data_IF_967849130814
#
_entry.id   IF_967849130814
#
_cell.length_a   1.000
_cell.length_b   1.000
_cell.length_c   1.000
_cell.angle_alpha   90.00
_cell.angle_beta   90.00
_cell.angle_gamma   90.00
#
_symmetry.space_group_name_H-M   'P 1'
#
loop_
_entity.id
_entity.type
_entity.pdbx_description
1 polymer ?
#
# COMPACT_ATOMS: atom_id res chain seq x y z
N UNK A 1 -25.98 5.72 13.12
CA UNK A 1 -25.37 6.62 14.04
C UNK A 1 -24.52 7.55 12.93
N UNK A 2 -24.46 8.89 12.70
CA UNK A 2 -23.39 9.50 11.89
C UNK A 2 -21.84 9.49 12.78
N UNK A 3 -20.83 9.10 11.87
CA UNK A 3 -19.44 9.71 12.47
C UNK A 3 -19.65 10.83 13.15
N UNK A 4 -20.13 11.97 13.32
CA UNK A 4 -19.88 13.22 13.64
C UNK A 4 -19.81 13.43 15.30
N UNK A 5 -20.46 12.07 15.82
CA UNK A 5 -20.98 12.01 17.71
C UNK A 5 -19.87 10.94 18.72
N UNK A 6 -18.40 10.67 17.52
CA UNK A 6 -17.11 9.91 18.00
C UNK A 6 -16.29 10.89 18.54
N UNK A 7 -15.88 12.00 18.32
CA UNK A 7 -15.10 13.09 18.40
C UNK A 7 -13.46 12.41 17.83
N UNK A 8 -13.26 10.99 17.11
CA UNK A 8 -12.61 10.64 16.65
C UNK A 8 -12.84 10.86 14.93
N UNK A 9 -12.99 12.28 14.18
CA UNK A 9 -12.75 12.53 12.61
C UNK A 9 -10.99 12.00 12.84
N UNK A 10 -11.51 10.61 11.77
CA UNK A 10 -10.24 9.91 11.26
C UNK A 10 -10.55 11.47 10.17
N UNK A 11 -9.71 12.49 9.88
CA UNK A 11 -8.96 13.23 8.91
C UNK A 11 -8.12 12.73 8.23
N UNK A 12 -8.56 11.42 7.68
CA UNK A 12 -7.97 11.09 6.55
C UNK A 12 -8.39 11.52 5.42
N UNK A 13 -7.98 12.74 4.47
CA UNK A 13 -8.47 13.50 3.76
C UNK A 13 -9.10 12.69 2.09
N UNK A 14 -10.11 13.11 2.05
CA UNK A 14 -10.42 12.74 0.31
C UNK A 14 -9.14 12.88 -0.72
N UNK A 15 -9.02 11.44 -0.94
CA UNK A 15 -8.30 11.82 -2.15
C UNK A 15 -7.08 12.61 -2.78
N UNK A 16 -7.32 13.35 -2.14
CA UNK A 16 -5.98 15.26 -2.66
C UNK A 16 -4.68 14.97 -1.85
N UNK A 17 -3.74 14.63 -2.51
CA UNK A 17 -2.69 14.37 -1.99
C UNK A 17 -1.60 15.26 -1.17
N UNK A 18 -2.53 17.09 -1.89
CA UNK A 18 -1.67 18.18 -1.14
C UNK A 18 -2.70 18.18 0.44
N UNK A 19 -3.82 18.08 0.34
CA UNK A 19 -4.50 17.78 1.58
C UNK A 19 -4.15 16.62 2.61
N UNK A 20 -3.22 15.44 2.16
CA UNK A 20 -2.86 14.60 2.86
C UNK A 20 -2.00 14.87 3.51
N UNK A 21 -0.82 15.44 2.96
CA UNK A 21 0.43 15.97 3.05
C UNK A 21 0.08 16.99 4.51
N UNK A 22 -0.65 17.85 4.25
CA UNK A 22 -0.70 18.84 4.98
C UNK A 22 -1.28 18.39 6.33
N UNK A 23 -2.38 17.19 6.34
CA UNK A 23 -2.84 16.82 7.54
C UNK A 23 -1.55 16.06 8.32
N UNK A 24 -0.67 15.01 7.59
CA UNK A 24 0.40 14.19 8.10
C UNK A 24 1.65 15.69 8.57
N UNK A 25 1.71 16.10 7.86
CA UNK A 25 3.12 17.20 8.29
C UNK A 25 2.14 18.02 9.73
N UNK A 26 0.85 18.59 9.84
CA UNK A 26 0.61 18.53 10.89
C UNK A 26 0.22 17.88 12.38
N UNK A 27 -0.04 16.66 12.26
CA UNK A 27 0.16 15.60 12.91
C UNK A 27 1.92 15.39 13.21
N UNK A 28 2.89 15.60 12.42
CA UNK A 28 4.15 15.46 12.87
C UNK A 28 5.01 16.61 13.62
N UNK A 29 4.03 17.84 13.34
CA UNK A 29 4.93 19.15 14.25
C UNK A 29 3.82 19.18 15.56
N UNK A 30 2.74 18.76 16.12
CA UNK A 30 1.95 18.32 16.94
C UNK A 30 2.90 17.12 18.07
N UNK A 31 3.24 16.21 17.27
CA UNK A 31 3.73 15.06 17.83
C UNK A 31 5.04 15.48 18.35
N UNK A 32 6.22 16.32 17.49
CA UNK A 32 7.27 17.42 18.06
C UNK A 32 7.11 17.94 19.27
N UNK A 33 6.27 18.82 19.36
CA UNK A 33 5.97 19.87 20.35
C UNK A 33 5.59 19.31 21.81
N UNK A 34 4.85 18.05 21.07
CA UNK A 34 4.26 17.43 22.70
C UNK A 34 5.60 16.69 23.37
N UNK A 35 6.97 16.69 23.10
CA UNK A 35 8.12 16.43 23.54
C UNK A 35 7.95 15.13 23.70
N UNK A 36 9.41 14.33 24.50
CA UNK A 36 9.51 13.13 24.88
C UNK A 36 8.38 12.28 26.06
N UNK A 37 8.54 12.81 26.70
CA UNK A 37 7.11 12.62 27.72
C UNK A 37 6.02 11.95 27.22
N UNK A 38 5.33 12.37 25.62
CA UNK A 38 3.60 12.31 24.96
C UNK A 38 4.24 11.54 24.12
N UNK A 39 5.45 11.55 23.75
CA UNK A 39 5.99 10.18 22.79
C UNK A 39 6.13 8.67 23.90
N UNK A 40 6.73 8.95 24.92
CA UNK A 40 6.74 7.76 25.44
C UNK A 40 5.86 7.80 26.15
N UNK A 41 4.46 8.47 26.18
CA UNK A 41 3.53 7.83 26.81
C UNK A 41 2.59 7.60 25.77
N UNK A 42 2.82 7.60 24.58
CA UNK A 42 2.21 7.25 23.34
C UNK A 42 2.58 5.51 22.69
N UNK A 43 3.95 5.41 22.17
CA UNK A 43 5.29 4.56 21.72
C UNK A 43 5.62 3.69 23.26
N UNK A 44 5.35 4.08 24.59
CA UNK A 44 6.40 3.38 24.78
C UNK A 44 7.80 3.90 25.21
N UNK A 45 8.92 3.27 26.35
CA UNK A 45 9.79 4.09 26.31
C UNK A 45 10.77 3.19 25.11
N UNK A 46 10.48 2.64 24.75
CA UNK A 46 11.36 1.61 23.47
C UNK A 46 10.49 1.33 21.96
N UNK A 47 9.44 2.17 22.17
CA UNK A 47 8.41 1.97 20.67
C UNK A 47 7.19 1.03 20.53
N UNK A 48 7.23 0.12 21.73
CA UNK A 48 6.49 -1.39 21.34
C UNK A 48 5.41 -1.40 22.63
N UNK A 49 5.18 -0.10 23.10
CA UNK A 49 4.22 0.13 24.09
C UNK A 49 3.02 1.01 23.97
N UNK A 50 2.89 1.80 25.23
CA UNK A 50 2.10 3.39 25.40
C UNK A 50 0.79 2.57 24.96
N UNK A 51 -0.04 3.86 24.82
CA UNK A 51 -1.24 4.05 24.58
C UNK A 51 -2.27 3.49 23.22
N UNK A 52 -0.87 3.25 22.28
CA UNK A 52 -0.70 2.93 20.90
C UNK A 52 -0.75 1.70 20.91
N UNK A 53 -0.14 0.87 22.06
CA UNK A 53 0.02 -0.50 21.96
C UNK A 53 -1.11 -1.31 22.42
N UNK A 54 -1.64 -0.65 23.91
CA UNK A 54 -2.67 -0.54 24.51
C UNK A 54 -4.21 -0.88 23.57
N UNK A 55 -4.46 0.62 22.52
CA UNK A 55 -5.37 0.36 21.82
C UNK A 55 -5.07 -0.38 20.72
N UNK A 56 -4.31 -1.21 20.02
CA UNK A 56 -3.75 -1.70 19.07
C UNK A 56 -4.18 -3.71 19.92
N UNK A 57 -3.95 -3.73 21.01
CA UNK A 57 -4.37 -4.90 21.54
C UNK A 57 -5.95 -4.86 21.55
N UNK A 58 -6.94 -4.19 21.71
CA UNK A 58 -8.12 -3.61 22.02
C UNK A 58 -8.90 -3.89 21.12
N UNK A 59 -8.58 -2.82 19.94
CA UNK A 59 -9.12 -3.07 18.37
C UNK A 59 -8.24 -4.59 17.70
N UNK A 60 -7.28 -4.74 17.52
CA UNK A 60 -7.16 -5.79 16.66
C UNK A 60 -6.42 -7.10 17.31
N UNK A 61 -6.41 -7.71 18.74
CA UNK A 61 -5.80 -8.41 19.20
C UNK A 61 -4.45 -8.96 19.37
N UNK A 62 -3.91 -7.50 18.99
CA UNK A 62 -2.32 -7.75 19.11
C UNK A 62 -1.89 -6.46 19.30
N UNK A 63 -0.17 -6.13 19.36
CA UNK A 63 0.78 -5.08 19.59
C UNK A 63 0.66 -4.31 18.22
N UNK A 64 0.58 -4.83 16.99
CA UNK A 64 1.23 -5.18 15.47
C UNK A 64 -0.13 -4.41 14.87
N UNK A 65 -1.13 -4.24 15.20
CA UNK A 65 -2.56 -3.46 14.27
C UNK A 65 -2.63 -4.43 13.49
N UNK A 66 -3.26 -4.15 12.36
CA UNK A 66 -4.17 -5.72 11.32
C UNK A 66 -3.07 -6.42 11.83
N UNK A 67 -1.71 -6.44 11.20
CA UNK A 67 -1.05 -7.62 11.65
C UNK A 67 -0.96 -8.80 12.60
N UNK A 68 -1.56 -8.46 13.29
CA UNK A 68 -2.16 -9.47 14.69
C UNK A 68 -3.73 -9.75 13.94
N UNK A 69 -4.03 -9.57 13.08
CA UNK A 69 -5.34 -10.45 12.90
C UNK A 69 -5.01 -11.58 12.07
N UNK A 70 -5.76 -12.41 12.99
CA UNK A 70 -5.08 -14.13 12.37
C UNK A 70 -5.75 -14.43 11.02
N UNK A 71 -4.84 -14.82 9.96
CA UNK A 71 -5.19 -14.65 8.43
C UNK A 71 -4.55 -13.99 7.95
N UNK A 72 -3.90 -12.87 8.24
CA UNK A 72 -3.01 -11.49 7.84
C UNK A 72 -1.99 -12.22 6.82
N UNK A 73 -0.69 -13.05 7.50
CA UNK A 73 -0.09 -13.49 6.69
C UNK A 73 -0.40 -14.05 5.36
N UNK A 74 -1.69 -15.12 5.79
CA UNK A 74 -2.09 -15.61 4.22
C UNK A 74 -3.18 -15.13 2.94
N UNK A 75 -3.49 -13.61 3.54
CA UNK A 75 -3.84 -12.52 2.89
C UNK A 75 -2.94 -12.10 2.03
N UNK A 76 -2.28 -11.88 2.70
CA UNK A 76 -0.37 -11.30 1.98
C UNK A 76 0.28 -12.34 1.15
N UNK A 77 0.00 -13.60 1.09
CA UNK A 77 0.51 -14.40 0.26
C UNK A 77 -0.51 -14.71 -1.28
N UNK A 78 -2.00 -14.13 -1.19
CA UNK A 78 -2.62 -14.32 -1.93
C UNK A 78 -2.23 -13.04 -3.01
N UNK A 79 -1.88 -12.21 -2.44
CA UNK A 79 -1.01 -10.76 -3.41
C UNK A 79 0.04 -10.95 -3.69
N UNK A 80 0.79 -11.63 -2.82
CA UNK A 80 1.91 -12.41 -3.70
C UNK A 80 1.66 -13.25 -4.72
N UNK A 81 0.77 -14.09 -4.55
CA UNK A 81 0.62 -15.17 -5.45
C UNK A 81 -0.29 -14.44 -7.06
N UNK A 82 -0.84 -12.97 -6.45
CA UNK A 82 -1.65 -12.61 -7.64
C UNK A 82 -0.66 -11.77 -8.47
N UNK A 83 0.66 -11.26 -8.64
CA UNK A 83 1.57 -10.14 -8.61
C UNK A 83 2.48 -11.85 -9.67
N UNK A 84 2.50 -13.13 -9.51
CA UNK A 84 3.01 -14.48 -10.25
C UNK A 84 1.91 -14.68 -11.35
N UNK A 85 0.62 -14.59 -11.13
CA UNK A 85 -0.13 -15.45 -12.31
C UNK A 85 -0.55 -14.39 -13.30
N UNK A 86 -0.53 -12.80 -12.66
CA UNK A 86 -0.85 -12.40 -13.98
C UNK A 86 0.19 -11.93 -15.24
N UNK A 87 1.81 -12.13 -14.70
CA UNK A 87 1.99 -12.20 -15.91
C UNK A 87 2.23 -13.81 -17.00
N UNK A 88 1.16 -14.12 -16.79
CA UNK A 88 0.66 -15.52 -17.52
C UNK A 88 -0.81 -15.17 -17.94
N UNK A 89 -1.02 -14.02 -17.74
CA UNK A 89 -2.12 -13.44 -18.61
C UNK A 89 -2.31 -12.96 -19.82
N UNK A 90 -2.83 -13.53 -20.76
CA UNK A 90 -2.56 -13.26 -22.42
C UNK A 90 -2.80 -11.82 -22.86
N UNK A 91 -3.50 -10.44 -21.99
CA UNK A 91 -3.36 -9.15 -22.12
C UNK A 91 -2.40 -8.55 -21.24
N UNK A 92 -1.73 -9.02 -20.34
CA UNK A 92 -0.86 -8.60 -19.50
C UNK A 92 0.88 -8.89 -20.60
N UNK A 93 1.10 -10.14 -21.12
CA UNK A 93 2.06 -10.67 -22.07
C UNK A 93 2.08 -9.77 -23.40
N UNK A 94 0.82 -9.25 -23.71
CA UNK A 94 0.68 -8.73 -24.78
C UNK A 94 1.42 -7.12 -24.48
N UNK A 95 0.93 -6.51 -23.59
CA UNK A 95 1.43 -5.40 -23.28
C UNK A 95 2.86 -5.47 -23.17
N UNK A 96 3.65 -6.44 -22.58
CA UNK A 96 4.90 -6.37 -21.93
C UNK A 96 5.74 -6.53 -23.21
N UNK A 97 5.18 -7.23 -24.23
CA UNK A 97 5.65 -7.25 -25.59
C UNK A 97 5.38 -5.59 -26.41
N UNK A 98 4.00 -4.91 -26.04
CA UNK A 98 4.42 -3.80 -26.73
C UNK A 98 5.06 -2.58 -26.31
N UNK A 99 5.13 -2.80 -24.90
CA UNK A 99 6.05 -1.80 -24.10
C UNK A 99 7.60 -2.02 -24.60
N UNK A 100 7.99 -3.42 -24.41
CA UNK A 100 9.46 -3.79 -25.15
C UNK A 100 9.77 -3.25 -26.36
N UNK A 101 8.88 -3.32 -27.23
CA UNK A 101 8.81 -2.96 -28.32
C UNK A 101 9.09 -1.21 -28.48
N UNK A 102 8.50 -0.57 -28.01
CA UNK A 102 8.35 0.64 -27.74
C UNK A 102 9.64 1.22 -26.97
N UNK A 103 10.34 0.63 -26.31
CA UNK A 103 11.79 0.58 -25.64
C UNK A 103 12.53 0.56 -26.17
N UNK A 104 12.27 -0.53 -27.55
CA UNK A 104 13.36 -1.15 -28.23
C UNK A 104 13.83 0.14 -29.39
N UNK A 105 12.38 0.96 -29.60
CA UNK A 105 12.20 1.78 -30.84
C UNK A 105 13.17 2.85 -30.25
N UNK A 106 13.36 3.06 -28.42
CA UNK A 106 13.90 4.11 -28.31
C UNK A 106 15.31 4.25 -27.76
N UNK A 107 16.22 2.61 -28.18
CA UNK A 107 17.38 2.53 -27.99
C UNK A 107 17.41 1.74 -26.74
N UNK A 108 16.66 1.18 -26.03
CA UNK A 108 16.65 0.35 -24.94
C UNK A 108 16.42 -0.62 -24.90
N UNK A 109 16.75 -1.90 -24.32
CA UNK A 109 16.85 -3.34 -24.69
C UNK A 109 16.53 -4.00 -23.18
N UNK A 110 14.86 -4.01 -23.21
CA UNK A 110 14.53 -4.63 -21.80
C UNK A 110 13.30 -5.77 -22.52
N UNK A 111 13.62 -7.36 -21.85
CA UNK A 111 12.48 -8.37 -22.66
C UNK A 111 11.78 -7.89 -21.73
N UNK A 112 11.27 -7.49 -20.44
CA UNK A 112 9.93 -7.43 -19.58
C UNK A 112 10.04 -6.23 -19.12
N UNK A 113 9.22 -5.44 -18.40
CA UNK A 113 8.47 -4.26 -18.02
C UNK A 113 9.28 -4.50 -16.52
N UNK A 114 9.02 -5.55 -16.01
CA UNK A 114 9.46 -6.36 -14.70
C UNK A 114 10.63 -5.90 -14.57
N UNK A 115 11.47 -6.13 -15.42
CA UNK A 115 12.93 -6.09 -14.97
C UNK A 115 13.85 -4.99 -15.18
N UNK A 116 12.96 -4.17 -15.79
CA UNK A 116 13.44 -2.61 -16.34
C UNK A 116 13.79 -1.91 -15.02
N UNK A 117 12.66 -2.08 -13.98
CA UNK A 117 13.70 -1.33 -12.57
C UNK A 117 14.50 -1.81 -11.95
N UNK A 118 15.03 -3.37 -12.13
CA UNK A 118 16.20 -3.78 -11.38
C UNK A 118 17.41 -3.03 -12.24
N UNK A 119 17.43 -2.79 -13.80
CA UNK A 119 18.38 -2.70 -14.46
C UNK A 119 18.73 -0.96 -14.41
N UNK A 120 17.83 -0.39 -13.82
CA UNK A 120 17.53 1.01 -13.59
C UNK A 120 18.31 1.56 -12.34
N UNK A 121 18.53 0.50 -11.42
CA UNK A 121 19.28 0.70 -10.45
C UNK A 121 20.50 0.62 -9.90
N UNK A 122 21.62 1.26 -11.06
CA UNK A 122 23.37 1.15 -10.84
C UNK A 122 23.54 2.03 -9.97
N UNK A 123 24.25 1.68 -8.77
CA UNK A 123 24.29 2.35 -7.62
C UNK A 123 25.34 3.36 -7.95
N UNK A 124 24.37 4.70 -7.73
CA UNK A 124 25.41 5.89 -8.21
C UNK A 124 24.51 7.15 -6.86
N UNK A 125 25.71 7.94 -6.30
CA UNK A 125 25.13 8.92 -5.64
C UNK A 125 24.41 9.97 -6.02
N UNK A 126 24.58 10.23 -7.60
CA UNK A 126 23.93 11.21 -8.54
C UNK A 126 22.63 10.83 -9.39
N UNK A 127 21.80 11.09 -9.54
CA UNK A 127 20.58 10.71 -11.08
C UNK A 127 21.55 11.44 -12.24
N UNK A 128 21.59 11.08 -13.06
CA UNK A 128 21.86 11.25 -14.49
C UNK A 128 21.57 11.65 -15.44
N UNK A 129 21.49 12.55 -16.50
CA UNK A 129 20.45 12.61 -17.42
C UNK A 129 20.20 11.52 -18.37
N UNK A 130 20.64 10.42 -18.21
CA UNK A 130 20.57 9.21 -19.05
C UNK A 130 19.55 8.34 -18.34
N UNK A 131 19.52 8.54 -17.11
CA UNK A 131 18.75 7.93 -16.13
C UNK A 131 17.38 8.40 -16.59
N UNK A 132 17.49 10.16 -16.24
CA UNK A 132 15.63 10.58 -16.65
C UNK A 132 15.63 10.18 -17.87
N UNK A 133 16.34 10.23 -19.08
CA UNK A 133 15.84 9.89 -20.34
C UNK A 133 14.92 8.44 -20.69
N UNK A 134 15.93 7.05 -19.47
CA UNK A 134 15.18 6.50 -20.02
C UNK A 134 14.05 6.37 -18.78
N UNK A 135 14.00 6.63 -17.83
CA UNK A 135 12.52 6.83 -16.98
C UNK A 135 11.84 7.44 -17.90
N UNK A 136 12.17 8.67 -18.58
CA UNK A 136 11.05 9.22 -19.41
C UNK A 136 10.13 8.50 -20.26
N UNK A 137 11.33 8.17 -21.45
CA UNK A 137 10.90 6.75 -22.32
C UNK A 137 10.16 5.62 -21.80
N UNK A 138 10.30 4.97 -20.38
CA UNK A 138 9.81 4.20 -19.70
C UNK A 138 8.33 4.42 -19.40
N UNK A 139 8.17 5.22 -18.69
CA UNK A 139 6.77 6.55 -18.46
C UNK A 139 6.03 6.67 -20.07
N UNK A 140 6.40 6.89 -20.57
CA UNK A 140 5.73 7.33 -22.42
C UNK A 140 5.18 5.97 -22.98
N UNK A 141 6.47 4.88 -22.88
CA UNK A 141 6.38 3.65 -23.61
C UNK A 141 4.71 3.09 -22.60
N UNK A 142 5.09 3.33 -21.33
CA UNK A 142 3.76 2.69 -20.20
C UNK A 142 2.03 3.19 -20.70
N UNK A 143 2.65 4.55 -20.79
CA UNK A 143 1.36 5.14 -20.79
C UNK A 143 0.60 5.32 -22.16
N UNK A 144 1.87 5.24 -23.14
CA UNK A 144 1.15 4.29 -24.57
C UNK A 144 0.26 3.19 -25.00
N UNK A 145 1.04 2.47 -24.71
CA UNK A 145 0.39 0.55 -24.04
C UNK A 145 -1.02 0.65 -23.41
N UNK A 146 -0.77 1.74 -22.55
CA UNK A 146 -1.72 1.58 -21.59
C UNK A 146 -1.46 0.45 -20.41
N UNK A 147 -0.72 0.37 -19.97
CA UNK A 147 0.16 -0.96 -19.21
C UNK A 147 -0.39 -0.62 -17.96
N UNK A 148 -0.60 0.28 -17.04
CA UNK A 148 -1.20 0.34 -15.81
C UNK A 148 -2.48 -0.57 -15.94
N UNK A 149 -3.06 0.26 -16.81
CA UNK A 149 -4.67 -0.24 -16.55
C UNK A 149 -4.76 -1.96 -17.03
N UNK A 150 -4.40 -2.13 -18.14
CA UNK A 150 -4.19 -3.48 -18.38
C UNK A 150 -3.88 -4.52 -16.81
N UNK A 151 -2.52 -3.71 -16.24
CA UNK A 151 -2.19 -5.16 -14.89
C UNK A 151 -3.07 -4.49 -13.98
N UNK A 152 -4.08 -3.37 -13.81
CA UNK A 152 -4.82 -3.17 -12.80
C UNK A 152 -6.03 -4.12 -13.18
N UNK A 153 -6.44 -4.31 -13.96
CA UNK A 153 -7.68 -5.03 -14.96
C UNK A 153 -7.45 -6.55 -14.64
N UNK A 154 -6.20 -6.90 -15.04
CA UNK A 154 -5.65 -8.35 -14.80
C UNK A 154 -5.65 -8.32 -13.18
N UNK A 155 -5.04 -7.72 -12.59
CA UNK A 155 -4.78 -8.26 -10.98
C UNK A 155 -5.78 -8.09 -10.02
N UNK A 156 -7.14 -7.41 -10.43
CA UNK A 156 -7.87 -7.03 -10.16
C UNK A 156 -8.62 -8.38 -10.43
N UNK A 157 -8.71 -9.04 -11.16
CA UNK A 157 -9.30 -10.51 -12.53
C UNK A 157 -8.72 -11.40 -11.09
N UNK A 158 -7.66 -11.71 -11.33
CA UNK A 158 -7.05 -12.56 -10.53
C UNK A 158 -7.50 -12.61 -8.83
N UNK A 159 -6.69 -11.54 -8.39
CA UNK A 159 -7.27 -11.46 -6.81
C UNK A 159 -8.25 -11.49 -6.55
N UNK A 160 -9.62 -11.24 -7.33
CA UNK A 160 -11.15 -11.95 -7.11
C UNK A 160 -11.24 -13.10 -7.03
N UNK A 161 -10.45 -13.56 -8.24
CA UNK A 161 -10.61 -15.15 -8.18
C UNK A 161 -10.13 -16.43 -6.81
N UNK A 162 -8.76 -15.66 -6.64
CA UNK A 162 -8.08 -16.34 -5.19
C UNK A 162 -8.89 -15.82 -4.23
N UNK A 163 -9.70 -14.82 -3.77
CA UNK A 163 -10.10 -14.30 -2.88
C UNK A 163 -11.11 -15.24 -2.62
N UNK A 164 -12.10 -15.63 -3.83
CA UNK A 164 -13.32 -16.20 -4.05
C UNK A 164 -12.53 -17.62 -3.71
N UNK A 165 -11.86 -18.21 -4.27
CA UNK A 165 -11.40 -20.08 -3.10
C UNK A 165 -10.96 -20.03 -2.32
N UNK A 166 -10.20 -18.77 -1.76
CA UNK A 166 -9.77 -18.68 -0.50
C UNK A 166 -10.87 -19.11 0.83
N UNK A 167 -10.36 -20.15 1.62
CA UNK A 167 -10.86 -20.79 2.65
C UNK A 167 -11.21 -19.82 3.47
N UNK A 168 -9.90 -19.05 3.85
CA UNK A 168 -10.31 -17.80 5.19
C UNK A 168 -10.13 -16.33 5.03
N UNK A 169 -10.33 -16.03 3.56
CA UNK A 169 -10.93 -14.77 2.81
C UNK A 169 -12.10 -13.86 3.96
N UNK A 170 -12.94 -14.90 3.38
CA UNK A 170 -14.46 -14.71 4.34
C UNK A 170 -14.12 -13.76 5.84
N UNK A 171 -13.66 -14.91 6.69
CA UNK A 171 -13.19 -15.28 7.90
C UNK A 171 -12.18 -13.36 8.41
N UNK A 172 -11.31 -13.89 7.27
CA UNK A 172 -10.41 -12.42 7.45
C UNK A 172 -10.87 -11.26 7.77
N UNK A 173 -11.79 -10.78 6.28
CA UNK A 173 -12.92 -9.73 6.29
C UNK A 173 -13.94 -9.76 7.43
N UNK A 174 -14.52 -10.50 8.10
CA UNK A 174 -15.57 -10.28 9.24
C UNK A 174 -14.67 -9.87 10.29
N UNK A 175 -13.09 -10.63 10.39
CA UNK A 175 -12.39 -10.10 11.82
C UNK A 175 -12.18 -8.66 11.85
N UNK A 176 -11.39 -8.48 10.48
CA UNK A 176 -11.40 -6.80 10.37
C UNK A 176 -12.27 -5.85 10.29
N UNK A 177 -13.44 -6.39 9.64
CA UNK A 177 -14.70 -5.41 10.09
C UNK A 177 -15.04 -5.30 11.76
N UNK A 178 -15.13 -6.86 12.05
CA UNK A 178 -15.06 -6.52 13.80
C UNK A 178 -14.43 -5.77 14.65
N UNK A 179 -12.81 -5.78 14.45
CA UNK A 179 -11.92 -4.42 14.77
C UNK A 179 -12.21 -2.99 14.04
N UNK A 180 -12.41 -2.64 13.03
CA UNK A 180 -13.03 -1.61 13.08
C UNK A 180 -14.26 -1.19 13.16
N UNK A 181 -15.30 -2.29 13.63
CA UNK A 181 -16.47 -1.82 15.15
C UNK A 181 -16.11 -1.73 16.20
N UNK A 182 -15.08 -1.91 16.78
CA UNK A 182 -14.61 -1.68 18.01
C UNK A 182 -13.94 -0.57 17.74
N UNK A 183 -13.19 -0.33 16.76
CA UNK A 183 -12.30 0.94 16.99
C UNK A 183 -13.90 2.59 16.88
N UNK A 184 -14.64 2.45 16.32
CA UNK A 184 -15.67 2.63 16.26
C UNK A 184 -16.38 3.50 17.32
N UNK A 185 -16.37 1.78 18.27
CA UNK A 185 -17.51 2.15 19.31
C UNK A 185 -16.39 2.38 20.70
N UNK A 186 -15.02 2.74 20.20
CA UNK A 186 -13.70 3.01 20.97
C UNK A 186 -14.15 4.63 21.01
N UNK A 187 -14.89 5.24 21.21
CA UNK A 187 -15.23 6.87 21.44
C UNK A 187 -14.35 7.11 23.02
N UNK A 188 -13.80 8.25 22.82
CA UNK A 188 -13.22 8.81 23.89
C UNK A 188 -14.07 8.66 25.26
N UNK A 189 -14.00 7.70 26.14
CA UNK A 189 -14.57 7.77 26.96
C UNK A 189 -13.86 8.77 28.32
N UNK A 190 -15.07 9.52 28.82
CA UNK A 190 -15.06 10.14 29.77
C UNK A 190 -14.12 10.31 30.84
#
# INVERSE_FOLDING_TARGET
ADAATSGYRSTIPSGDPAEYLAAVDKIDREREAAGESYLTTLYGPNGDGGCRADASMQIWGGPTGLMSVPGYEAIVDLSVQSRKLILHEDDVMAADRAWSACMAERGYQFTTWVDAPAKFLVPSNSVTTAEIDQASADAQCRRLVGLERIMFDAETRVQNQLLQDSPFAQTFQSQVKAAVQRAIAYGPLD
#
